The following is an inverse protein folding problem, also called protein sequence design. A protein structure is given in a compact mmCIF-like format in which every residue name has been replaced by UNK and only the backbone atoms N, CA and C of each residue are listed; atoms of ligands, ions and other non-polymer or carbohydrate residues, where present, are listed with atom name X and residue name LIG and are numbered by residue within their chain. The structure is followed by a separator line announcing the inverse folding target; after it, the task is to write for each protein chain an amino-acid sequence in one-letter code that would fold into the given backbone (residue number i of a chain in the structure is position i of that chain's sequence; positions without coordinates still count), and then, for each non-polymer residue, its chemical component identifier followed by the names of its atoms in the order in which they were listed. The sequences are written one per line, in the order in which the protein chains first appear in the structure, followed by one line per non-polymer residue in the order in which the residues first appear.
data_IF_873891223374
#
_entry.id   IF_873891223374
#
_cell.length_a   1.000
_cell.length_b   1.000
_cell.length_c   1.000
_cell.angle_alpha   90.00
_cell.angle_beta   90.00
_cell.angle_gamma   90.00
#
_symmetry.space_group_name_H-M   'P 1'
#
loop_
_entity.id
_entity.type
_entity.pdbx_description
1 polymer ?
#
# COMPACT_ATOMS: atom_id res chain seq x y z
N UNK A 1 37.23 21.49 3.87
CA UNK A 1 36.68 21.13 3.00
C UNK A 1 37.11 19.49 3.50
N UNK A 2 35.96 19.03 4.53
CA UNK A 2 34.59 18.83 4.25
C UNK A 2 34.55 17.90 2.95
N UNK A 3 34.49 16.31 3.89
CA UNK A 3 33.46 15.35 3.16
C UNK A 3 32.93 14.17 4.52
N UNK A 4 31.85 15.12 5.45
CA UNK A 4 30.95 14.30 6.13
C UNK A 4 30.54 13.26 4.94
N UNK A 5 30.29 11.68 4.78
CA UNK A 5 29.61 10.78 4.54
C UNK A 5 28.27 11.05 5.30
N UNK A 6 27.11 11.98 4.61
CA UNK A 6 25.63 11.88 5.15
C UNK A 6 25.28 10.57 4.26
N UNK A 7 24.61 9.75 4.24
CA UNK A 7 23.14 9.09 3.85
C UNK A 7 23.71 7.29 4.38
N UNK A 8 23.26 7.25 5.44
CA UNK A 8 22.85 5.63 5.97
C UNK A 8 21.32 5.33 4.85
N UNK A 9 22.09 4.40 4.10
CA UNK A 9 20.88 4.10 3.76
C UNK A 9 20.02 3.11 4.51
N UNK A 10 18.71 3.21 4.43
CA UNK A 10 18.07 2.92 5.35
C UNK A 10 18.33 1.42 5.50
N UNK A 11 18.54 0.47 6.88
CA UNK A 11 18.82 -1.16 6.29
C UNK A 11 17.73 -1.38 5.96
N UNK A 12 17.89 -2.10 4.67
CA UNK A 12 17.12 -3.18 4.42
C UNK A 12 15.59 -3.79 5.03
N UNK A 13 14.83 -3.37 5.70
CA UNK A 13 13.98 -4.11 6.89
C UNK A 13 13.71 -5.10 6.46
N UNK A 14 14.25 -5.97 6.90
CA UNK A 14 13.41 -7.50 6.70
C UNK A 14 12.25 -7.73 7.66
N UNK A 15 10.71 -7.79 6.84
CA UNK A 15 9.87 -7.39 7.44
C UNK A 15 9.50 -8.40 8.34
N UNK A 16 8.27 -8.83 8.83
CA UNK A 16 7.86 -9.62 9.93
C UNK A 16 7.87 -11.04 9.62
N UNK A 17 8.43 -11.54 8.47
CA UNK A 17 8.58 -13.18 8.02
C UNK A 17 7.48 -13.54 7.86
N UNK A 18 6.27 -13.03 7.66
CA UNK A 18 4.88 -12.95 6.96
C UNK A 18 4.19 -12.12 5.79
N UNK A 19 3.65 -12.60 5.07
CA UNK A 19 2.88 -11.72 4.92
C UNK A 19 0.99 -11.61 4.60
N UNK A 20 0.37 -10.73 4.29
CA UNK A 20 -1.07 -10.46 4.29
C UNK A 20 -1.42 -10.68 2.70
N UNK A 21 -2.14 -10.98 2.35
CA UNK A 21 -3.21 -10.86 1.20
C UNK A 21 -3.49 -9.56 1.21
N UNK A 22 -4.24 -8.73 0.25
CA UNK A 22 -5.05 -7.85 0.09
C UNK A 22 -6.18 -7.94 0.75
N UNK A 23 -6.72 -8.93 0.63
CA UNK A 23 -8.22 -9.10 1.24
C UNK A 23 -7.83 -8.85 2.89
N UNK A 24 -7.07 -9.94 3.43
CA UNK A 24 -6.49 -10.45 4.85
C UNK A 24 -5.91 -8.49 5.58
N UNK A 25 -5.26 -8.13 4.78
CA UNK A 25 -4.95 -6.93 5.19
C UNK A 25 -6.03 -5.90 5.14
N UNK A 26 -6.99 -5.75 4.43
CA UNK A 26 -8.50 -4.89 4.34
C UNK A 26 -9.42 -5.59 5.68
N UNK A 27 -8.93 -6.41 5.92
CA UNK A 27 -10.33 -7.24 6.66
C UNK A 27 -9.38 -6.57 8.02
N UNK A 28 -8.21 -6.45 8.35
CA UNK A 28 -7.42 -6.39 9.75
C UNK A 28 -7.73 -4.87 9.72
N UNK A 29 -7.46 -4.32 8.70
CA UNK A 29 -7.90 -2.66 9.14
C UNK A 29 -8.79 -2.15 9.01
N UNK A 30 -10.40 -2.96 8.64
CA UNK A 30 -11.87 -2.41 8.79
C UNK A 30 -11.67 -2.65 10.15
N UNK A 31 -11.23 -3.79 10.81
CA UNK A 31 -11.21 -4.26 12.11
C UNK A 31 -10.95 -3.45 12.97
N UNK A 32 -9.71 -3.22 13.30
CA UNK A 32 -9.21 -2.04 14.00
C UNK A 32 -9.60 -0.70 13.67
N UNK A 33 -10.23 -0.19 12.70
CA UNK A 33 -10.74 0.68 12.75
C UNK A 33 -12.39 1.19 13.24
N UNK A 34 -12.83 0.24 12.87
CA UNK A 34 -14.25 -0.07 13.36
C UNK A 34 -14.11 -0.28 15.19
N UNK A 35 -13.38 -0.89 15.57
CA UNK A 35 -13.40 -1.18 17.33
C UNK A 35 -13.28 0.01 17.82
N UNK A 36 -12.47 1.12 17.17
CA UNK A 36 -12.22 2.88 17.29
C UNK A 36 -13.24 3.35 17.21
N UNK A 37 -13.85 3.34 15.98
CA UNK A 37 -14.83 4.58 15.36
C UNK A 37 -15.92 4.01 15.61
N UNK A 38 -16.42 2.78 15.96
CA UNK A 38 -17.94 2.08 16.35
C UNK A 38 -17.87 0.86 17.44
N UNK A 39 -17.59 1.58 18.45
CA UNK A 39 -17.46 0.15 20.16
C UNK A 39 -18.73 -0.67 20.03
N UNK A 40 -20.01 0.97 19.90
CA UNK A 40 -21.27 -0.10 20.25
C UNK A 40 -21.39 -1.21 18.99
N UNK A 41 -21.09 -1.49 18.03
CA UNK A 41 -21.17 -2.26 16.85
C UNK A 41 -20.06 -3.09 16.80
N UNK A 42 -18.83 -2.95 17.65
CA UNK A 42 -18.11 -4.45 17.66
C UNK A 42 -18.00 -5.30 18.97
N UNK A 43 -17.68 -6.62 18.77
CA UNK A 43 -17.11 -7.00 17.36
C UNK A 43 -18.36 -7.17 16.00
N UNK A 44 -17.57 -6.92 14.92
CA UNK A 44 -18.54 -6.94 14.05
C UNK A 44 -18.99 -8.11 13.77
N UNK A 45 -20.26 -8.38 13.19
CA UNK A 45 -20.77 -9.12 11.79
C UNK A 45 -19.93 -9.36 10.95
N UNK A 46 -20.34 -10.75 9.82
CA UNK A 46 -19.62 -10.66 8.67
C UNK A 46 -20.19 -9.68 7.29
N UNK A 47 -21.42 -9.56 7.53
CA UNK A 47 -22.15 -8.56 7.32
C UNK A 47 -21.73 -7.12 7.33
N UNK A 48 -21.17 -6.45 8.48
CA UNK A 48 -20.84 -5.50 8.86
C UNK A 48 -19.37 -5.11 8.22
N UNK A 49 -18.85 -6.35 8.36
CA UNK A 49 -17.14 -6.45 8.23
C UNK A 49 -16.82 -5.78 6.48
N UNK A 50 -17.77 -6.99 5.76
CA UNK A 50 -17.62 -6.58 4.18
C UNK A 50 -18.16 -5.05 3.82
N UNK A 51 -19.40 -4.94 4.46
CA UNK A 51 -19.64 -3.24 4.21
C UNK A 51 -18.41 -2.34 4.42
N UNK A 52 -17.65 -2.42 5.70
CA UNK A 52 -17.00 -1.82 6.04
C UNK A 52 -15.24 -2.28 4.91
N UNK A 53 -15.11 -3.28 4.30
CA UNK A 53 -14.29 -3.63 3.51
C UNK A 53 -14.16 -3.14 2.06
N UNK A 54 -15.55 -2.64 1.68
CA UNK A 54 -15.92 -2.44 0.75
C UNK A 54 -16.15 -1.08 0.52
N UNK A 55 -15.99 -0.45 1.35
CA UNK A 55 -16.48 1.70 1.31
C UNK A 55 -15.56 2.28 0.77
N UNK A 56 -16.45 2.90 -0.35
CA UNK A 56 -16.00 4.08 -1.13
C UNK A 56 -14.95 4.99 -0.42
N UNK A 57 -14.78 5.78 0.48
CA UNK A 57 -13.90 6.55 1.17
C UNK A 57 -12.81 6.13 1.96
N UNK A 58 -11.64 6.26 2.14
CA UNK A 58 -10.78 5.99 3.21
C UNK A 58 -10.52 4.38 2.98
N UNK A 59 -10.63 3.87 1.71
CA UNK A 59 -9.84 2.98 0.76
C UNK A 59 -9.06 2.83 -0.01
N UNK A 60 -8.02 2.29 -0.18
CA UNK A 60 -6.92 2.52 -1.45
C UNK A 60 -6.71 1.69 -1.84
N UNK A 61 -6.83 0.14 -2.87
CA UNK A 61 -7.82 0.43 -3.80
C UNK A 61 -8.80 0.04 -2.85
N UNK A 62 -10.19 0.71 -3.71
CA UNK A 62 -11.50 0.06 -3.32
C UNK A 62 -11.59 -1.60 -3.57
N UNK A 63 -12.03 -2.40 -3.18
CA UNK A 63 -12.79 -3.66 -3.31
C UNK A 63 -13.81 -4.17 -3.18
N UNK A 64 -14.27 -4.84 -3.81
CA UNK A 64 -15.42 -5.66 -3.75
C UNK A 64 -15.34 -7.15 -3.01
N UNK A 65 -15.70 -7.15 -2.04
CA UNK A 65 -16.22 -8.65 -1.33
C UNK A 65 -17.41 -9.01 -0.97
N UNK A 66 -17.24 -10.54 -1.23
CA UNK A 66 -18.62 -10.53 -0.79
C UNK A 66 -18.24 -11.66 0.17
N UNK A 67 -20.18 -12.22 0.82
CA UNK A 67 -19.96 -13.11 1.88
C UNK A 67 -21.03 -14.49 1.81
N UNK A 68 -21.03 -15.03 2.54
CA UNK A 68 -21.65 -16.10 2.77
C UNK A 68 -21.54 -17.07 3.39
N UNK A 69 -22.03 -16.44 5.09
CA UNK A 69 -22.24 -17.44 6.06
C UNK A 69 -22.97 -16.93 7.34
N UNK A 70 -23.53 -17.55 8.26
CA UNK A 70 -24.26 -17.58 8.85
C UNK A 70 -23.86 -16.73 10.55
N UNK A 71 -23.95 -16.07 11.79
CA UNK A 71 -24.04 -15.02 12.11
C UNK A 71 -23.21 -15.44 13.21
N UNK A 72 -21.72 -15.35 12.42
CA UNK A 72 -20.17 -15.63 13.56
C UNK A 72 -20.09 -13.72 13.67
N UNK A 73 -19.65 -13.32 15.04
CA UNK A 73 -18.86 -11.59 14.68
C UNK A 73 -17.16 -11.98 15.34
N UNK A 74 -16.65 -10.86 14.24
CA UNK A 74 -15.23 -11.01 14.44
C UNK A 74 -14.68 -9.61 15.36
N UNK A 75 -13.56 -9.87 15.49
CA UNK A 75 -12.11 -8.79 16.32
C UNK A 75 -11.39 -9.09 16.34
N UNK A 76 -10.08 -8.11 16.29
CA UNK A 76 -8.82 -8.57 16.05
C UNK A 76 -8.47 -8.39 17.66
N UNK A 77 -6.95 -8.77 17.43
CA UNK A 77 -6.16 -9.30 18.69
C UNK A 77 -4.93 -8.91 18.07
N UNK A 78 -4.82 -7.73 17.64
CA UNK A 78 -3.66 -6.79 16.92
C UNK A 78 -2.69 -6.53 17.97
N UNK A 79 -2.94 -5.91 18.74
CA UNK A 79 -2.08 -5.29 19.44
C UNK A 79 -1.37 -5.94 20.63
N UNK A 80 -2.11 -7.56 20.99
CA UNK A 80 -1.32 -8.37 21.79
C UNK A 80 -0.82 -9.42 21.11
N UNK A 81 -0.79 -9.35 19.99
CA UNK A 81 0.20 -10.76 19.28
C UNK A 81 0.93 -10.02 18.35
N UNK A 82 1.05 -8.63 17.70
CA UNK A 82 2.13 -7.92 17.80
C UNK A 82 2.74 -7.42 18.64
N UNK A 83 2.36 -7.37 19.95
CA UNK A 83 3.02 -6.73 20.86
C UNK A 83 3.03 -5.32 20.59
N UNK A 84 2.16 -4.81 20.33
CA UNK A 84 2.36 -2.85 19.94
C UNK A 84 1.34 -2.11 21.11
N UNK A 85 1.68 -1.07 21.06
CA UNK A 85 0.69 0.26 21.56
C UNK A 85 -0.12 -0.09 20.72
N UNK A 86 -1.31 0.91 21.08
CA UNK A 86 -2.78 0.65 20.48
C UNK A 86 -2.22 1.94 19.19
N UNK A 87 -1.54 3.10 20.05
CA UNK A 87 -1.08 4.07 18.53
C UNK A 87 -0.37 3.50 17.68
N UNK A 88 0.32 3.01 17.55
CA UNK A 88 1.16 1.90 16.65
C UNK A 88 -0.01 0.91 15.52
N UNK A 89 -0.56 0.49 16.39
CA UNK A 89 -1.82 -0.01 15.58
C UNK A 89 -2.57 0.44 14.53
N UNK A 90 -3.20 1.80 14.89
CA UNK A 90 -3.88 2.67 14.66
C UNK A 90 -2.83 3.37 13.41
N UNK A 91 -1.70 3.48 13.50
CA UNK A 91 -0.95 3.86 12.40
C UNK A 91 -0.98 2.79 11.00
N UNK A 92 -0.85 1.76 11.60
CA UNK A 92 -1.14 0.34 10.72
C UNK A 92 -2.01 0.34 10.27
N UNK A 93 -2.98 0.54 10.45
CA UNK A 93 -4.43 0.37 10.03
C UNK A 93 -4.67 1.18 9.14
N UNK A 94 -4.12 2.49 9.42
CA UNK A 94 -4.44 3.76 8.22
C UNK A 94 -3.72 3.61 7.01
N UNK A 95 -2.44 3.22 7.58
CA UNK A 95 -1.70 2.90 6.50
C UNK A 95 -2.06 1.36 5.21
N UNK A 96 -2.88 0.65 5.97
CA UNK A 96 -2.98 -0.70 5.27
C UNK A 96 -4.76 -0.70 4.94
N UNK A 97 -5.35 0.59 5.03
CA UNK A 97 -6.89 1.32 4.36
C UNK A 97 -6.38 1.99 3.49
N UNK A 98 -5.38 2.77 3.30
CA UNK A 98 -5.27 4.22 2.49
C UNK A 98 -3.84 4.04 2.04
N UNK A 99 -3.36 3.31 1.83
CA UNK A 99 -2.00 2.86 1.23
C UNK A 99 -0.51 3.93 1.41
N UNK A 100 0.23 4.22 0.96
CA UNK A 100 1.40 5.09 1.34
C UNK A 100 1.18 6.11 1.68
N UNK A 101 1.20 7.19 2.55
CA UNK A 101 1.08 8.91 3.48
C UNK A 101 1.99 9.15 4.08
N UNK A 102 1.91 10.74 4.29
CA UNK A 102 2.71 10.95 4.83
C UNK A 102 3.09 11.23 6.17
N UNK A 103 3.58 11.76 7.85
CA UNK A 103 3.38 11.49 8.63
C UNK A 103 2.06 12.56 8.81
N UNK A 104 1.50 13.81 8.35
CA UNK A 104 0.79 14.61 8.26
C UNK A 104 -0.53 14.34 7.96
N UNK A 105 -0.62 13.12 6.87
CA UNK A 105 -2.25 12.63 6.27
C UNK A 105 -2.20 11.76 7.68
N UNK A 106 -1.06 10.65 8.25
CA UNK A 106 -1.21 9.62 8.86
C UNK A 106 -2.11 10.71 10.15
N UNK A 107 -1.82 11.74 10.98
CA UNK A 107 -2.39 12.53 11.78
C UNK A 107 -3.39 12.59 11.83
N UNK A 108 -4.22 13.30 10.22
CA UNK A 108 -5.50 13.93 10.11
C UNK A 108 -6.66 12.83 10.17
N UNK A 109 -5.56 11.51 9.10
CA UNK A 109 -6.74 10.45 9.20
C UNK A 109 -7.16 9.30 10.65
N UNK A 110 -6.01 9.63 11.93
CA UNK A 110 -6.27 9.06 12.44
C UNK A 110 -6.95 9.93 13.68
N UNK A 111 -7.71 10.65 13.53
CA UNK A 111 -8.31 11.84 14.81
C UNK A 111 -9.05 11.04 15.17
N UNK A 112 -10.14 10.22 14.47
CA UNK A 112 -11.68 9.46 14.82
C UNK A 112 -10.74 7.91 15.57
N UNK A 113 -9.88 7.88 15.65
CA UNK A 113 -9.83 7.00 16.31
C UNK A 113 -8.27 7.01 17.34
N UNK A 114 -7.60 8.03 17.18
CA UNK A 114 -6.27 8.60 18.19
C UNK A 114 -5.72 9.65 17.46
N UNK A 115 -6.44 10.66 18.65
CA UNK A 115 -5.43 12.21 18.67
C UNK A 115 -3.84 12.42 18.90
N UNK A 116 -3.06 12.39 17.79
CA UNK A 116 -1.91 12.65 18.10
C UNK A 116 -1.28 13.85 18.17
N UNK A 117 -0.41 14.12 19.32
CA UNK A 117 -0.19 15.50 20.01
C UNK A 117 0.17 16.16 18.60
N UNK A 118 1.27 15.73 17.96
CA UNK A 118 1.64 16.97 16.47
C UNK A 118 2.75 15.37 15.54
N UNK A 119 3.20 16.25 14.33
CA UNK A 119 3.77 15.04 13.43
C UNK A 119 5.20 14.45 13.87
N UNK A 120 5.36 15.58 15.08
CA UNK A 120 6.67 14.50 15.47
C UNK A 120 6.57 13.10 16.16
N UNK A 121 5.70 12.83 17.25
CA UNK A 121 5.09 11.76 18.07
C UNK A 121 4.50 10.80 16.52
N UNK A 122 4.01 10.64 15.74
CA UNK A 122 3.35 10.26 14.42
C UNK A 122 4.80 9.79 13.85
N UNK A 123 5.70 10.99 13.81
CA UNK A 123 7.17 9.87 13.05
C UNK A 123 7.88 8.61 14.02
N UNK A 124 7.91 9.62 15.54
CA UNK A 124 8.43 8.13 16.74
C UNK A 124 7.88 7.38 16.52
N UNK A 125 6.43 7.15 16.96
CA UNK A 125 5.56 5.90 16.41
C UNK A 125 6.11 5.13 15.08
N UNK A 126 6.32 5.56 13.75
CA UNK A 126 6.65 5.06 12.41
C UNK A 126 8.27 4.20 12.78
N UNK A 127 9.59 5.47 13.48
CA UNK A 127 10.72 4.98 13.41
C UNK A 127 10.60 3.63 14.43
N UNK A 128 10.08 3.78 15.17
CA UNK A 128 10.05 2.62 16.35
C UNK A 128 9.13 1.19 15.55
N UNK A 129 8.17 1.67 14.93
CA UNK A 129 7.56 0.49 13.83
C UNK A 129 8.87 0.03 12.63
N UNK A 130 9.65 0.71 12.15
CA UNK A 130 10.76 0.62 11.10
C UNK A 130 11.91 -0.14 11.94
N UNK A 131 12.52 0.48 13.19
CA UNK A 131 13.10 -0.30 13.90
C UNK A 131 13.25 -1.39 14.47
N UNK A 132 11.91 -2.18 14.55
CA UNK A 132 11.10 -2.91 15.26
C UNK A 132 12.51 -4.39 15.32
N UNK A 133 12.77 -4.72 16.37
CA UNK A 133 13.50 -6.25 16.13
C UNK A 133 12.77 -7.32 16.05
N UNK A 134 11.89 -7.21 16.49
CA UNK A 134 10.75 -8.57 15.96
C UNK A 134 10.15 -8.29 14.45
N UNK A 135 10.90 -7.60 13.63
CA UNK A 135 10.61 -7.73 12.04
C UNK A 135 10.06 -5.98 11.73
N UNK A 136 9.89 -5.26 10.73
CA UNK A 136 10.34 -4.23 10.72
C UNK A 136 8.32 -4.19 10.14
N UNK A 137 7.59 -3.37 10.40
CA UNK A 137 6.34 -3.00 9.98
C UNK A 137 5.79 -2.13 9.38
N UNK A 138 6.57 -0.97 9.11
CA UNK A 138 6.28 -0.33 8.16
C UNK A 138 7.88 0.28 7.22
N UNK A 139 7.94 1.58 6.55
CA UNK A 139 9.42 1.28 5.63
C UNK A 139 8.78 3.18 5.57
N UNK A 140 9.77 3.67 5.40
CA UNK A 140 10.04 5.68 4.84
C UNK A 140 9.88 4.99 3.30
N UNK A 141 9.23 5.78 2.69
CA UNK A 141 9.52 5.90 1.09
C UNK A 141 10.64 6.88 0.70
N UNK A 142 11.32 6.79 -0.73
CA UNK A 142 11.88 7.45 -0.67
C UNK A 142 10.91 8.89 -1.31
N UNK A 143 11.30 10.23 -1.09
CA UNK A 143 10.88 11.09 -1.31
C UNK A 143 10.40 11.82 -2.79
N UNK A 144 9.52 12.17 -3.40
CA UNK A 144 9.08 12.31 -4.82
C UNK A 144 9.18 13.71 -5.14
N UNK A 145 10.07 13.53 -6.74
CA UNK A 145 10.47 15.00 -6.78
C UNK A 145 9.63 16.17 -6.74
N UNK A 146 10.19 17.02 -5.45
CA UNK A 146 9.66 17.96 -5.44
C UNK A 146 8.38 17.96 -4.16
N UNK A 147 8.53 17.09 -3.58
CA UNK A 147 8.18 16.64 -2.72
C UNK A 147 8.38 17.18 -1.24
N UNK A 148 7.88 17.59 0.07
CA UNK A 148 8.52 18.28 0.97
C UNK A 148 8.68 17.25 1.87
N UNK A 149 8.17 16.35 1.99
CA UNK A 149 7.62 15.05 3.35
C UNK A 149 7.68 13.52 2.45
N UNK A 150 8.55 12.72 3.29
CA UNK A 150 8.66 11.48 3.17
C UNK A 150 7.21 11.17 3.44
N UNK A 151 6.71 9.59 2.59
CA UNK A 151 5.58 8.42 2.70
C UNK A 151 6.00 7.50 3.46
N UNK A 152 5.44 6.97 4.65
CA UNK A 152 5.20 5.21 4.84
C UNK A 152 4.51 4.71 4.29
N UNK A 153 4.42 3.38 4.35
CA UNK A 153 3.91 2.25 3.87
C UNK A 153 4.19 1.39 5.24
N UNK A 154 3.07 0.40 5.30
CA UNK A 154 3.22 -0.87 6.16
C UNK A 154 3.93 -2.07 4.99
N UNK A 155 4.67 -2.84 5.82
CA UNK A 155 5.07 -4.38 5.04
C UNK A 155 4.50 -5.53 5.55
N UNK A 156 3.01 -5.19 6.07
CA UNK A 156 2.38 -6.53 6.43
C UNK A 156 1.92 -7.47 5.14
N UNK A 157 1.91 -6.40 4.15
CA UNK A 157 1.77 -7.36 2.99
C UNK A 157 2.70 -7.58 1.85
N UNK A 158 4.25 -7.81 2.54
CA UNK A 158 5.15 -7.42 1.90
C UNK A 158 6.28 -6.62 1.44
N UNK A 159 7.46 -6.74 0.81
CA UNK A 159 7.97 -5.50 0.32
C UNK A 159 7.40 -4.62 -0.54
N UNK A 160 7.82 -3.27 -0.35
CA UNK A 160 7.34 -2.19 -1.51
C UNK A 160 7.35 -2.67 -2.48
N UNK A 161 6.60 -2.25 -3.43
CA UNK A 161 6.84 -2.40 -5.08
C UNK A 161 7.96 -1.65 -5.53
N UNK A 162 9.23 -2.03 -6.27
CA UNK A 162 10.02 -1.30 -6.77
C UNK A 162 9.95 -0.30 -7.21
N UNK A 163 8.61 0.23 -8.18
CA UNK A 163 8.25 1.49 -8.25
C UNK A 163 7.89 2.46 -7.39
N UNK A 164 7.64 1.86 -6.35
CA UNK A 164 7.25 2.88 -4.52
C UNK A 164 8.97 3.26 -4.35
N UNK A 165 9.52 2.22 -4.58
CA UNK A 165 10.86 2.90 -4.03
C UNK A 165 11.69 3.37 -5.11
N UNK A 166 11.42 3.67 -6.57
CA UNK A 166 12.25 4.30 -7.59
C UNK A 166 11.65 5.47 -7.43
N UNK A 167 10.77 6.06 -7.14
CA UNK A 167 10.06 7.41 -6.95
C UNK A 167 11.04 8.29 -6.45
N UNK A 168 12.02 7.86 -5.57
CA UNK A 168 12.74 8.88 -5.50
C UNK A 168 13.21 10.18 -6.67
N UNK A 169 14.24 11.19 -6.33
CA UNK A 169 14.52 12.25 -7.13
C UNK A 169 15.76 11.47 -8.00
N UNK A 170 15.69 11.09 -9.39
CA UNK A 170 16.17 11.41 -10.46
C UNK A 170 16.90 12.70 -10.56
N UNK A 171 17.06 13.41 -9.93
CA UNK A 171 17.72 14.61 -9.85
C UNK A 171 19.16 15.09 -10.38
N UNK A 172 19.59 13.73 -10.09
CA UNK A 172 21.14 13.80 -10.45
C UNK A 172 21.68 12.73 -11.95
N UNK A 173 20.53 11.96 -12.81
CA UNK A 173 20.76 11.16 -13.59
C UNK A 173 19.80 11.94 -15.08
N UNK A 174 18.93 13.07 -14.81
CA UNK A 174 18.24 13.44 -16.20
C UNK A 174 18.87 14.09 -17.15
N UNK A 175 20.05 14.31 -17.42
CA UNK A 175 20.33 14.81 -18.87
C UNK A 175 20.49 14.31 -19.79
N UNK A 176 19.14 12.80 -19.88
CA UNK A 176 18.51 12.43 -20.88
C UNK A 176 17.14 12.43 -21.31
N UNK A 177 16.48 12.94 -22.28
CA UNK A 177 14.99 13.81 -22.01
C UNK A 177 14.09 11.94 -22.02
N UNK A 178 13.30 12.11 -21.07
CA UNK A 178 12.46 11.09 -20.36
C UNK A 178 11.39 10.77 -21.48
N UNK A 179 11.61 11.43 -23.06
CA UNK A 179 10.34 11.20 -23.80
C UNK A 179 11.51 9.85 -24.46
N UNK A 180 12.75 9.47 -24.49
CA UNK A 180 12.83 8.64 -25.23
C UNK A 180 12.47 7.33 -24.77
N UNK A 181 13.07 6.82 -23.63
CA UNK A 181 12.65 5.69 -22.96
C UNK A 181 11.23 5.48 -22.90
N UNK A 182 10.40 6.66 -23.00
CA UNK A 182 9.02 6.31 -23.03
C UNK A 182 8.44 5.95 -24.49
N UNK A 183 9.08 6.47 -25.39
CA UNK A 183 8.94 6.67 -26.71
C UNK A 183 9.85 5.26 -27.01
N UNK A 184 10.56 4.73 -26.95
CA UNK A 184 11.57 3.16 -27.17
C UNK A 184 10.19 1.95 -26.31
N UNK A 185 9.52 2.47 -25.05
CA UNK A 185 8.42 1.72 -24.64
C UNK A 185 7.25 1.43 -26.21
N UNK A 186 6.47 2.92 -26.04
CA UNK A 186 5.88 2.71 -26.99
C UNK A 186 5.69 1.97 -28.46
N UNK A 187 7.22 1.92 -28.53
CA UNK A 187 7.43 1.63 -29.74
C UNK A 187 7.44 0.16 -29.73
N UNK A 188 8.29 -0.40 -28.77
CA UNK A 188 8.12 -1.82 -28.74
C UNK A 188 7.10 -2.65 -28.12
N UNK A 189 6.28 -1.68 -27.46
CA UNK A 189 4.55 -2.33 -27.40
C UNK A 189 4.18 -2.59 -28.47
N UNK A 190 4.18 -1.26 -29.32
CA UNK A 190 3.51 -1.40 -31.09
C UNK A 190 4.04 -2.66 -31.30
N UNK A 191 5.36 -3.05 -31.55
CA UNK A 191 5.88 -3.99 -32.33
C UNK A 191 5.47 -5.46 -31.69
N UNK A 192 5.29 -5.70 -30.42
CA UNK A 192 4.49 -7.03 -29.93
C UNK A 192 3.12 -6.94 -30.39
N UNK A 193 2.09 -5.91 -30.16
CA UNK A 193 0.93 -5.89 -30.62
C UNK A 193 0.40 -6.44 -32.17
N UNK A 194 1.74 -5.73 -32.91
CA UNK A 194 1.80 -6.11 -34.32
C UNK A 194 1.81 -7.64 -34.82
N UNK A 195 2.58 -8.21 -33.53
CA UNK A 195 3.29 -9.82 -33.90
C UNK A 195 1.70 -10.92 -33.37
N UNK A 196 1.78 -10.20 -32.31
CA UNK A 196 0.32 -10.52 -31.64
C UNK A 196 -0.78 -10.26 -32.06
N UNK A 197 -1.14 -9.52 -33.37
CA UNK A 197 -2.03 -9.38 -34.13
C UNK A 197 -2.15 -10.28 -35.06
N UNK A 198 -0.78 -10.92 -36.18
CA UNK A 198 -0.32 -11.51 -36.87
C UNK A 198 -0.68 -12.98 -36.34
N UNK A 199 -0.46 -13.09 -35.12
CA UNK A 199 -0.57 -14.73 -34.63
C UNK A 199 -2.06 -15.02 -34.81
N UNK A 200 -3.05 -13.88 -33.95
CA UNK A 200 -4.70 -14.07 -33.98
C UNK A 200 -5.20 -14.31 -35.33
N UNK A 201 -4.50 -13.37 -36.20
CA UNK A 201 -5.21 -13.47 -37.63
C UNK A 201 -4.93 -14.61 -38.44
N UNK A 202 -3.65 -15.24 -38.18
CA UNK A 202 -3.07 -16.79 -38.52
C UNK A 202 -3.87 -17.83 -37.88
N UNK A 203 -3.91 -17.34 -36.65
CA UNK A 203 -4.89 -18.70 -35.47
C UNK A 203 -6.25 -18.69 -35.75
N UNK A 204 -6.84 -17.44 -36.06
CA UNK A 204 -8.39 -17.39 -36.72
C UNK A 204 -8.95 -17.84 -37.63
N UNK A 205 -8.08 -17.88 -38.89
CA UNK A 205 -7.92 -18.30 -39.95
C UNK A 205 -8.00 -19.72 -40.24
N UNK A 206 -7.17 -20.21 -39.34
CA UNK A 206 -6.76 -21.99 -39.08
C UNK A 206 -8.15 -22.79 -38.60
N UNK A 207 -8.93 -21.67 -37.95
CA UNK A 207 -10.37 -22.19 -36.61
C UNK A 207 -11.41 -21.51 -37.72
N UNK A 208 -11.39 -20.88 -39.02
CA UNK A 208 -12.74 -20.41 -39.39
C UNK A 208 -13.07 -19.53 -38.61
N UNK A 209 -12.82 -18.70 -37.69
CA UNK A 209 -13.28 -17.68 -36.57
C UNK A 209 -13.27 -16.62 -37.27
N UNK A 210 -14.23 -15.33 -37.26
CA UNK A 210 -13.79 -14.03 -37.81
C UNK A 210 -13.44 -13.50 -36.81
N UNK A 211 -12.53 -12.55 -37.00
CA UNK A 211 -11.87 -11.25 -36.08
C UNK A 211 -12.61 -10.18 -35.67
N UNK A 212 -12.66 -10.03 -34.28
CA UNK A 212 -13.62 -8.86 -33.62
C UNK A 212 -12.71 -7.44 -34.45
N UNK A 213 -13.51 -6.42 -35.02
CA UNK A 213 -12.61 -5.60 -35.63
C UNK A 213 -12.56 -4.51 -34.28
N UNK A 214 -11.48 -3.69 -34.30
CA UNK A 214 -10.95 -3.01 -33.19
C UNK A 214 -11.97 -2.05 -33.38
N UNK A 215 -12.70 -1.30 -31.75
CA UNK A 215 -13.23 -0.03 -31.72
C UNK A 215 -12.41 1.60 -32.17
#
# INVERSE_FOLDING_TARGET
MSETPDATAPAAASGPGWTLDAAETRVLGVLIEKQRTVPDTYPLTLNSLVAGCNQKTSRHPVLELSSGGRAMRYGHNADRVLKLPSQSVILLAVLMLRGPQTAGELRIASDRMHNFADISSVEAFLDELAERSAGALVAKLPRLPGARESRWMHLLAGPPSEELLAAAPAAAARNEPAGSALQERVTQLEAEVATLRATLERVCAELGIEPIPPA
#
